data_IF_691008315575
#
_entry.id   IF_691008315575
#
_cell.length_a   1.000
_cell.length_b   1.000
_cell.length_c   1.000
_cell.angle_alpha   90.00
_cell.angle_beta   90.00
_cell.angle_gamma   90.00
#
_symmetry.space_group_name_H-M   'P 1'
#
loop_
_entity.id
_entity.type
_entity.pdbx_description
1 polymer ?
#
# COMPACT_ATOMS: atom_id res chain seq x y z
N UNK A 1 14.19 4.47 -3.40
CA UNK A 1 12.92 3.28 -3.64
C UNK A 1 13.39 2.37 -4.27
N UNK A 2 13.20 1.10 -4.19
CA UNK A 2 13.55 -0.56 -4.35
C UNK A 2 13.39 -0.91 -5.71
N UNK A 3 13.99 -2.02 -6.36
CA UNK A 3 13.88 -2.19 -7.64
C UNK A 3 13.20 -3.59 -7.68
N UNK A 4 12.80 -4.06 -6.80
CA UNK A 4 11.99 -5.29 -6.93
C UNK A 4 10.60 -5.37 -7.56
N UNK A 5 10.66 -6.42 -8.43
CA UNK A 5 9.31 -6.59 -9.38
C UNK A 5 9.12 -7.50 -9.46
N UNK A 6 9.10 -8.32 -8.48
CA UNK A 6 8.53 -10.11 -8.16
C UNK A 6 7.65 -9.72 -6.29
N UNK A 7 6.86 -10.40 -6.43
CA UNK A 7 5.87 -10.46 -5.03
C UNK A 7 6.90 -11.22 -4.31
N UNK A 8 7.44 -12.35 -4.58
CA UNK A 8 7.84 -13.49 -3.99
C UNK A 8 9.26 -12.42 -2.89
N UNK A 9 9.88 -11.38 -3.75
CA UNK A 9 10.75 -11.23 -3.10
C UNK A 9 10.83 -9.86 -2.28
N UNK A 10 9.72 -9.64 -2.06
CA UNK A 10 9.20 -8.14 -1.58
C UNK A 10 8.47 -8.17 -0.26
N UNK A 11 9.01 -6.83 0.42
CA UNK A 11 8.65 -6.89 1.61
C UNK A 11 7.53 -5.29 1.30
N UNK A 12 6.31 -6.12 2.54
CA UNK A 12 5.13 -5.32 2.52
C UNK A 12 5.17 -4.71 4.01
N UNK A 13 4.26 -3.72 3.66
CA UNK A 13 3.73 -2.98 5.25
C UNK A 13 2.00 -2.71 4.90
N UNK A 14 1.89 -3.43 6.35
CA UNK A 14 0.36 -2.81 6.28
C UNK A 14 -0.14 -2.77 7.57
N UNK A 15 -1.45 -1.09 7.46
CA UNK A 15 -2.00 -0.96 9.06
C UNK A 15 -3.03 -2.31 8.95
N UNK A 16 -3.21 -2.79 9.95
CA UNK A 16 -4.35 -3.58 10.11
C UNK A 16 -5.28 -2.86 10.92
N UNK A 17 -6.37 -2.71 10.25
CA UNK A 17 -7.74 -2.12 11.39
C UNK A 17 -8.95 -3.22 10.93
N UNK A 18 -9.89 -2.63 11.86
CA UNK A 18 -11.55 -2.98 11.59
C UNK A 18 -11.83 -3.34 9.72
N UNK A 19 -11.54 -2.27 9.42
CA UNK A 19 -11.71 -1.65 7.92
C UNK A 19 -11.39 -2.87 6.92
N UNK A 20 -10.86 -3.41 7.02
CA UNK A 20 -10.23 -4.78 6.34
C UNK A 20 -11.49 -5.87 6.39
N UNK A 21 -12.10 -5.96 7.43
CA UNK A 21 -13.37 -7.02 7.47
C UNK A 21 -14.31 -6.11 7.01
N UNK A 22 -14.68 -5.17 7.38
CA UNK A 22 -15.85 -4.61 6.65
C UNK A 22 -16.05 -4.17 5.32
N UNK A 23 -14.70 -4.21 4.62
CA UNK A 23 -14.99 -4.32 3.57
C UNK A 23 -14.95 -5.80 2.35
N UNK A 24 -14.64 -6.83 3.61
CA UNK A 24 -14.82 -7.64 3.01
C UNK A 24 -13.33 -8.29 2.25
N UNK A 25 -12.47 -7.77 2.62
CA UNK A 25 -10.94 -7.63 2.03
C UNK A 25 -10.08 -8.17 2.67
N UNK A 26 -10.41 -8.81 3.90
CA UNK A 26 -9.39 -9.54 4.53
C UNK A 26 -8.59 -10.66 4.30
N UNK A 27 -9.35 -11.69 3.51
CA UNK A 27 -9.15 -12.90 2.49
C UNK A 27 -8.21 -12.36 1.47
N UNK A 28 -8.50 -11.68 0.78
CA UNK A 28 -7.40 -11.13 -0.38
C UNK A 28 -5.98 -10.04 -0.14
N UNK A 29 -6.27 -9.38 1.42
CA UNK A 29 -5.43 -8.74 2.29
C UNK A 29 -4.06 -10.41 2.54
N UNK A 30 -4.52 -11.42 3.22
CA UNK A 30 -3.86 -12.07 4.23
C UNK A 30 -3.39 -12.86 2.85
N UNK A 31 -3.86 -13.11 1.72
CA UNK A 31 -3.20 -13.87 0.60
C UNK A 31 -2.05 -12.95 -0.16
N UNK A 32 -2.83 -11.85 -0.40
CA UNK A 32 -1.50 -11.16 -0.92
C UNK A 32 0.07 -11.09 0.05
N UNK A 33 -0.16 -10.75 1.85
CA UNK A 33 0.94 -10.94 2.34
C UNK A 33 1.79 -12.13 2.48
N UNK A 34 0.91 -13.33 1.94
CA UNK A 34 1.24 -14.69 1.93
C UNK A 34 2.28 -14.85 0.58
N UNK A 35 2.02 -14.11 0.10
CA UNK A 35 2.71 -14.29 -1.12
C UNK A 35 3.81 -13.86 -1.02
N UNK A 36 4.52 -12.47 -0.07
CA UNK A 36 5.53 -11.76 -0.18
C UNK A 36 6.71 -12.36 0.53
N UNK A 37 7.73 -12.43 0.51
CA UNK A 37 8.92 -12.19 1.14
C UNK A 37 8.66 -12.21 2.55
N UNK A 38 8.67 -11.22 3.05
CA UNK A 38 7.94 -10.69 4.61
C UNK A 38 6.98 -9.17 4.51
N UNK A 39 5.99 -9.71 5.90
CA UNK A 39 5.24 -8.75 5.73
C UNK A 39 4.68 -8.33 7.48
N UNK A 40 4.89 -6.45 7.49
CA UNK A 40 5.10 -6.29 8.53
C UNK A 40 4.15 -5.24 8.67
N UNK A 41 3.73 -4.76 10.05
CA UNK A 41 2.59 -3.41 9.98
C UNK A 41 3.23 -2.69 11.49
N UNK A 42 4.00 -1.67 10.40
CA UNK A 42 4.46 -0.58 11.11
C UNK A 42 3.60 0.70 11.40
N UNK A 43 3.00 0.76 10.24
CA UNK A 43 1.40 1.82 10.38
C UNK A 43 1.98 3.46 10.43
N UNK A 44 0.72 3.94 10.19
CA UNK A 44 0.78 5.53 10.25
C UNK A 44 1.84 5.80 8.33
N UNK A 45 2.24 7.31 8.79
CA UNK A 45 3.00 7.55 7.38
C UNK A 45 4.27 6.62 7.49
N UNK A 46 4.81 6.16 8.22
CA UNK A 46 6.28 5.52 8.79
C UNK A 46 6.61 4.52 7.14
N UNK A 47 5.34 3.70 7.79
CA UNK A 47 5.72 2.69 6.44
C UNK A 47 5.83 3.30 4.67
N UNK A 48 4.89 4.27 4.66
CA UNK A 48 5.14 4.58 3.40
C UNK A 48 5.99 5.54 3.28
N UNK A 49 7.43 6.12 4.45
CA UNK A 49 8.19 6.88 3.87
C UNK A 49 9.47 5.86 4.21
N UNK A 50 9.44 4.67 4.60
CA UNK A 50 10.03 3.33 4.48
C UNK A 50 10.17 2.97 3.16
N UNK A 51 9.28 3.06 2.04
CA UNK A 51 9.12 3.06 0.55
C UNK A 51 9.74 3.75 0.02
N UNK A 52 9.42 4.80 0.43
CA UNK A 52 10.84 5.79 -0.54
C UNK A 52 12.04 6.30 0.01
N UNK A 53 12.47 5.35 1.07
CA UNK A 53 13.76 5.16 1.30
C UNK A 53 14.38 3.83 0.50
N UNK A 54 13.36 3.38 0.24
CA UNK A 54 13.87 1.68 -0.61
C UNK A 54 13.71 0.34 0.57
N UNK A 55 13.86 0.78 1.83
CA UNK A 55 13.55 0.09 2.44
C UNK A 55 12.51 -1.37 2.71
N UNK A 56 11.23 -0.61 2.41
CA UNK A 56 9.91 -1.29 2.03
C UNK A 56 9.68 -0.72 0.86
N UNK A 57 8.99 -2.36 0.20
CA UNK A 57 8.59 -2.20 -1.23
C UNK A 57 7.09 -2.10 -1.91
N UNK A 58 6.01 -1.65 -0.77
CA UNK A 58 4.97 -2.04 -0.45
C UNK A 58 4.44 -1.08 0.64
N UNK A 59 3.37 -0.18 0.81
CA UNK A 59 2.77 0.13 1.94
C UNK A 59 1.44 0.37 1.49
N UNK A 60 0.75 -0.20 2.78
CA UNK A 60 -0.88 -0.02 2.32
C UNK A 60 -1.34 -0.17 3.56
N UNK A 61 -2.48 1.10 3.43
CA UNK A 61 -3.32 1.68 4.57
C UNK A 61 -4.46 1.09 4.09
N UNK A 62 -5.48 0.90 5.11
CA UNK A 62 -6.83 0.60 5.07
C UNK A 62 -7.86 1.79 5.08
N UNK A 63 -8.98 2.07 5.12
CA UNK A 63 -9.97 3.21 5.84
C UNK A 63 -9.75 4.23 7.12
N UNK A 64 -10.01 4.90 6.69
CA UNK A 64 -10.11 6.20 7.93
C UNK A 64 -8.64 7.27 8.19
N UNK A 65 -7.87 7.27 6.66
CA UNK A 65 -7.52 8.06 6.60
C UNK A 65 -7.76 9.43 6.21
N UNK A 66 -7.16 10.79 6.81
CA UNK A 66 -7.46 12.18 6.34
C UNK A 66 -6.56 12.55 6.13
N UNK A 67 -7.01 13.51 4.31
CA UNK A 67 -6.71 14.03 3.51
C UNK A 67 -4.93 15.18 4.12
N UNK A 68 -5.75 15.87 4.92
CA UNK A 68 -4.11 15.94 5.58
C UNK A 68 -2.91 15.21 5.71
N UNK A 69 -3.51 13.92 6.21
CA UNK A 69 -2.59 12.97 7.00
C UNK A 69 -1.29 12.42 5.21
N UNK A 70 -1.85 12.41 4.11
CA UNK A 70 -2.16 11.53 3.11
C UNK A 70 -0.57 12.71 2.07
N UNK A 71 -1.46 14.27 2.35
CA UNK A 71 -0.79 14.89 1.44
C UNK A 71 0.43 14.61 1.09
N UNK A 72 1.21 15.09 2.64
CA UNK A 72 2.92 14.84 2.12
C UNK A 72 3.06 13.45 1.88
N UNK A 73 2.97 12.46 2.38
CA UNK A 73 3.17 11.34 2.38
C UNK A 73 3.43 11.35 0.70
N UNK A 74 2.15 11.15 0.04
CA UNK A 74 1.80 11.49 -1.64
C UNK A 74 3.14 11.95 -2.57
N UNK A 75 3.29 13.20 -1.60
CA UNK A 75 4.36 14.19 -2.27
C UNK A 75 6.03 12.94 -2.52
N UNK A 76 6.05 12.77 -0.91
CA UNK A 76 7.51 11.88 -0.72
C UNK A 76 7.88 10.91 -1.62
N UNK A 77 6.75 10.19 -1.85
CA UNK A 77 6.68 8.63 -2.63
C UNK A 77 6.79 9.09 -4.13
N UNK A 78 5.98 9.93 -4.35
CA UNK A 78 6.20 10.35 -6.20
C UNK A 78 7.55 11.10 -6.10
N UNK A 79 8.18 11.76 -5.21
CA UNK A 79 9.28 13.00 -5.54
C UNK A 79 10.80 11.58 -5.33
N UNK A 80 10.34 10.56 -4.77
CA UNK A 80 11.35 9.94 -4.67
C UNK A 80 11.41 8.20 -5.71
N UNK A 81 10.24 8.62 -6.86
CA UNK A 81 10.57 7.94 -7.63
C UNK A 81 9.08 6.95 -7.89
N UNK A 82 8.74 6.61 -6.66
CA UNK A 82 7.40 6.01 -6.47
C UNK A 82 6.15 6.10 -7.30
N UNK A 83 5.17 4.97 -6.32
CA UNK A 83 3.66 5.34 -6.78
C UNK A 83 2.78 5.46 -6.05
N UNK A 84 2.05 6.36 -5.54
CA UNK A 84 0.99 6.47 -4.59
C UNK A 84 0.14 6.46 -5.31
N UNK A 85 -1.44 5.69 -4.44
CA UNK A 85 -2.56 5.96 -5.39
C UNK A 85 -3.33 5.50 -4.15
N UNK A 86 -4.59 5.58 -4.26
CA UNK A 86 -6.04 4.65 -2.65
C UNK A 86 -5.79 3.42 -3.50
N UNK A 87 -7.18 2.88 -2.96
CA UNK A 87 -7.50 1.29 -2.81
C UNK A 87 -7.83 0.85 -4.70
N UNK A 88 -8.58 1.74 -5.06
CA UNK A 88 -8.99 1.76 -6.54
C UNK A 88 -8.06 1.84 -7.56
N UNK A 89 -6.75 2.60 -7.21
CA UNK A 89 -5.48 3.16 -8.28
C UNK A 89 -5.36 4.14 -8.88
N UNK A 90 -6.10 5.11 -7.97
CA UNK A 90 -6.57 6.36 -8.28
C UNK A 90 -5.76 7.55 -7.60
N UNK A 91 -4.42 8.05 -8.16
CA UNK A 91 -3.67 9.11 -7.64
C UNK A 91 -3.68 10.28 -6.90
N UNK A 92 -4.35 9.84 -5.64
CA UNK A 92 -5.38 11.03 -5.51
C UNK A 92 -4.83 10.55 -3.57
N UNK A 93 -4.90 11.45 -2.72
CA UNK A 93 -4.67 11.68 -1.37
C UNK A 93 -5.82 12.07 -0.32
N UNK A 94 -6.90 12.21 -1.60
CA UNK A 94 -8.02 12.65 -0.75
C UNK A 94 -9.18 11.42 -0.63
N UNK A 95 -8.83 10.36 -1.05
CA UNK A 95 -9.87 9.27 -0.39
C UNK A 95 -9.53 8.86 0.83
N UNK A 96 -9.95 7.92 1.54
CA UNK A 96 -9.39 6.91 2.65
C UNK A 96 -8.54 6.46 3.23
N UNK A 97 -7.90 6.14 1.77
CA UNK A 97 -6.56 4.86 1.80
C UNK A 97 -5.79 4.84 0.68
N UNK A 98 -4.50 4.35 1.49
CA UNK A 98 -3.28 4.76 0.60
C UNK A 98 -2.51 3.06 0.25
N UNK A 99 -2.16 3.40 -1.04
CA UNK A 99 -1.04 1.99 -1.17
C UNK A 99 0.60 2.72 -2.02
N UNK A 100 1.49 2.96 -1.45
CA UNK A 100 2.64 3.17 -1.95
C UNK A 100 3.57 2.06 -2.06
N UNK A 101 4.15 2.33 -3.16
CA UNK A 101 4.84 1.43 -3.69
C UNK A 101 6.00 1.96 -4.71
N UNK A 102 7.29 0.77 -5.28
CA UNK A 102 8.42 1.16 -5.96
C UNK A 102 7.67 1.67 -7.58
N UNK A 103 6.56 1.22 -7.72
CA UNK A 103 6.03 1.15 -9.08
C UNK A 103 6.10 0.01 -9.53
N UNK A 104 6.83 -0.87 -9.44
CA UNK A 104 6.98 -2.00 -10.27
C UNK A 104 5.89 -3.40 -9.75
N UNK A 105 5.42 -3.15 -8.09
CA UNK A 105 4.49 -3.83 -7.60
C UNK A 105 2.99 -3.59 -7.49
N UNK A 106 2.78 -2.34 -7.95
CA UNK A 106 1.59 -1.35 -7.96
C UNK A 106 0.43 -2.09 -8.51
N UNK A 107 0.79 -2.11 -9.57
CA UNK A 107 -0.57 -2.77 -10.49
C UNK A 107 -0.69 -4.33 -9.81
N UNK A 108 -0.18 -5.29 -9.63
CA UNK A 108 0.01 -6.60 -8.57
C UNK A 108 -0.81 -6.10 -7.22
N UNK A 109 -0.53 -5.29 -6.74
CA UNK A 109 -1.01 -5.06 -4.85
C UNK A 109 -2.25 -4.14 -5.63
N UNK A 110 -2.99 -3.36 -6.44
CA UNK A 110 -3.72 -3.11 -6.69
C UNK A 110 -5.11 -4.17 -7.24
N UNK A 111 -4.91 -5.22 -7.98
CA UNK A 111 -5.25 -5.89 -8.71
C UNK A 111 -5.89 -7.03 -7.52
N UNK A 112 -5.24 -7.16 -6.88
CA UNK A 112 -5.19 -8.32 -5.96
C UNK A 112 -6.19 -7.76 -4.47
N UNK A 113 -6.35 -6.38 -4.56
CA UNK A 113 -7.18 -5.63 -3.28
C UNK A 113 -8.03 -5.08 -3.83
N UNK A 114 -8.63 -5.24 -5.11
CA UNK A 114 -9.79 -4.52 -5.71
C UNK A 114 -11.06 -5.38 -5.46
N UNK A 115 -11.90 -4.27 -4.93
CA UNK A 115 -13.17 -5.22 -4.42
C UNK A 115 -13.86 -6.01 -5.57
N UNK A 116 -13.96 -7.23 -5.45
CA UNK A 116 -14.81 -8.06 -6.21
C UNK A 116 -16.45 -7.94 -6.37
N UNK A 117 -17.35 -8.44 -7.33
CA UNK A 117 -18.49 -8.52 -7.24
C UNK A 117 -18.43 -9.73 -7.86
N UNK A 118 -18.99 -10.29 -7.22
CA UNK A 118 -19.56 -11.73 -7.37
C UNK A 118 -20.46 -11.96 -8.79
#
# INVERSE_FOLDING_TARGET
>A
MSDIANLADSQLCVTFSPGWEELGLMQPLLSLLGSARRARGFGDFWQHCLVAEGAVDVAIDAVGLKPYDLAAVKVIVEEAGGTFTDREGVATHEHDTAISSNGLLHGVVIEALRTRHA
#
